data_IF_395506833651
#
_entry.id   IF_395506833651
#
_cell.length_a   1.000
_cell.length_b   1.000
_cell.length_c   1.000
_cell.angle_alpha   90.00
_cell.angle_beta   90.00
_cell.angle_gamma   90.00
#
_symmetry.space_group_name_H-M   'P 1'
#
loop_
_entity.id
_entity.type
_entity.pdbx_description
1 polymer ?
#
# COMPACT_ATOMS: atom_id res chain seq x y z
N UNK A 1 -42.23 -59.44 66.61
CA UNK A 1 -41.63 -60.87 67.06
C UNK A 1 -40.10 -60.91 66.65
N UNK A 2 -39.48 -60.19 67.11
CA UNK A 2 -38.59 -59.66 68.54
C UNK A 2 -37.28 -58.97 68.02
N UNK A 3 -37.22 -57.60 68.60
CA UNK A 3 -36.29 -56.87 69.51
C UNK A 3 -34.86 -57.94 69.51
N UNK A 4 -33.85 -57.52 69.42
CA UNK A 4 -33.05 -56.75 70.46
C UNK A 4 -31.95 -56.20 70.07
N UNK A 5 -32.16 -55.42 71.43
CA UNK A 5 -30.83 -54.07 71.43
C UNK A 5 -29.68 -54.75 71.78
N UNK A 6 -28.65 -54.53 71.60
CA UNK A 6 -27.75 -54.64 72.21
C UNK A 6 -26.62 -53.41 72.15
N UNK A 7 -26.31 -52.05 72.71
CA UNK A 7 -25.34 -51.27 72.74
C UNK A 7 -24.07 -51.43 73.88
N UNK A 8 -23.07 -50.96 74.47
CA UNK A 8 -21.99 -50.20 73.45
C UNK A 8 -20.68 -50.87 74.17
N UNK A 9 -19.57 -50.19 73.96
CA UNK A 9 -18.39 -50.02 73.86
C UNK A 9 -17.26 -50.66 73.75
N UNK A 10 -16.31 -50.48 72.83
CA UNK A 10 -15.38 -50.42 73.57
C UNK A 10 -14.19 -49.61 71.92
N UNK A 11 -13.45 -48.02 72.58
CA UNK A 11 -12.83 -47.80 71.59
C UNK A 11 -11.32 -48.16 73.10
N UNK A 12 -10.46 -48.32 72.60
CA UNK A 12 -9.80 -47.30 72.22
C UNK A 12 -8.61 -47.33 71.02
N UNK A 13 -8.29 -46.19 70.60
CA UNK A 13 -6.98 -45.39 70.17
C UNK A 13 -5.68 -46.90 69.39
N UNK A 14 -5.54 -45.75 68.30
CA UNK A 14 -4.17 -46.13 67.65
C UNK A 14 -4.50 -45.30 66.29
N UNK A 15 -4.44 -43.88 66.25
CA UNK A 15 -4.03 -43.10 65.11
C UNK A 15 -2.94 -43.23 64.67
N UNK A 16 -2.36 -43.99 63.32
CA UNK A 16 -0.98 -43.98 63.40
C UNK A 16 -1.30 -42.60 62.22
N UNK A 17 -0.15 -41.86 62.86
CA UNK A 17 0.31 -40.34 62.67
C UNK A 17 1.22 -41.36 61.52
N UNK A 18 0.61 -40.95 59.80
CA UNK A 18 1.32 -40.97 58.73
C UNK A 18 2.04 -39.88 58.42
N UNK A 19 3.68 -39.54 58.42
CA UNK A 19 4.46 -38.71 58.16
C UNK A 19 3.77 -37.91 56.84
N UNK A 20 3.45 -36.74 57.22
CA UNK A 20 3.60 -35.86 55.61
C UNK A 20 5.02 -35.65 55.14
N UNK A 21 5.38 -36.72 54.53
CA UNK A 21 6.82 -36.54 53.91
C UNK A 21 6.88 -36.70 52.41
N UNK A 22 5.62 -36.53 51.63
CA UNK A 22 5.24 -36.58 50.23
C UNK A 22 4.34 -35.89 49.69
N UNK A 23 4.76 -34.40 50.59
CA UNK A 23 4.00 -33.29 49.96
C UNK A 23 4.93 -32.29 48.91
N UNK A 24 6.36 -32.82 48.65
CA UNK A 24 7.54 -32.34 47.88
C UNK A 24 7.48 -32.11 46.81
N UNK A 25 7.01 -33.76 46.47
CA UNK A 25 7.24 -33.51 45.12
C UNK A 25 5.79 -32.98 44.10
N UNK A 26 4.40 -32.77 44.94
CA UNK A 26 3.66 -32.56 44.21
C UNK A 26 3.42 -30.74 43.94
N UNK A 27 3.87 -30.14 44.86
CA UNK A 27 4.34 -28.65 44.84
C UNK A 27 5.28 -28.50 43.69
N UNK A 28 6.60 -29.02 43.92
CA UNK A 28 7.30 -28.96 42.43
C UNK A 28 6.44 -29.00 41.39
N UNK A 29 5.95 -30.11 41.04
CA UNK A 29 5.45 -30.58 39.90
C UNK A 29 3.87 -29.62 39.60
N UNK A 30 3.27 -28.55 40.33
CA UNK A 30 2.21 -28.10 39.99
C UNK A 30 2.77 -26.55 39.63
N UNK A 31 4.50 -26.49 40.26
CA UNK A 31 5.33 -24.85 39.72
C UNK A 31 6.20 -25.28 38.37
N UNK A 32 6.31 -26.09 38.02
CA UNK A 32 6.73 -27.15 36.90
C UNK A 32 5.53 -26.35 35.37
N UNK A 33 4.40 -27.40 35.53
CA UNK A 33 2.87 -27.34 34.45
C UNK A 33 2.46 -25.78 34.82
N UNK A 34 2.99 -25.16 35.96
CA UNK A 34 2.34 -23.53 35.94
C UNK A 34 3.09 -22.86 34.76
N UNK A 35 4.69 -22.64 35.25
CA UNK A 35 5.85 -22.76 34.22
C UNK A 35 5.70 -22.89 32.57
N UNK A 36 5.01 -24.44 32.49
CA UNK A 36 5.04 -24.59 30.96
C UNK A 36 4.04 -23.84 30.76
N UNK A 37 2.42 -23.72 31.51
CA UNK A 37 0.97 -23.16 31.05
C UNK A 37 1.73 -21.90 30.63
N UNK A 38 2.34 -20.75 31.19
CA UNK A 38 2.40 -19.65 31.21
C UNK A 38 3.44 -19.33 29.77
N UNK A 39 4.51 -20.28 29.67
CA UNK A 39 5.15 -20.12 28.54
C UNK A 39 4.28 -20.60 27.44
N UNK A 40 3.23 -21.06 26.93
CA UNK A 40 2.63 -21.42 26.07
C UNK A 40 1.46 -20.56 26.01
N UNK A 41 1.23 -20.10 27.00
CA UNK A 41 0.25 -18.74 27.05
C UNK A 41 0.85 -17.50 26.43
N UNK A 42 2.33 -17.44 26.97
CA UNK A 42 2.91 -16.26 26.34
C UNK A 42 3.01 -16.30 25.00
N UNK A 43 3.38 -17.32 24.62
CA UNK A 43 3.53 -18.10 22.74
C UNK A 43 2.20 -17.55 22.08
N UNK A 44 1.10 -18.21 23.10
CA UNK A 44 0.02 -18.15 21.75
C UNK A 44 -0.66 -16.92 21.95
N UNK A 45 -0.56 -15.78 23.41
CA UNK A 45 -0.69 -14.43 22.63
C UNK A 45 0.31 -13.70 21.87
N UNK A 46 1.40 -13.89 21.78
CA UNK A 46 2.60 -13.43 21.04
C UNK A 46 2.28 -14.05 19.33
N UNK A 47 1.86 -14.87 19.37
CA UNK A 47 1.31 -15.48 17.95
C UNK A 47 0.15 -15.13 17.35
N UNK A 48 -0.95 -15.29 17.95
CA UNK A 48 -2.32 -14.09 18.53
C UNK A 48 -1.86 -12.57 17.54
N UNK A 49 -1.10 -11.73 18.12
CA UNK A 49 -0.62 -10.38 17.70
C UNK A 49 0.32 -10.57 16.63
N UNK A 50 1.06 -11.31 16.20
CA UNK A 50 1.72 -11.07 14.79
C UNK A 50 0.76 -12.20 14.25
N UNK A 51 -0.26 -12.85 13.87
CA UNK A 51 -1.04 -13.34 13.16
C UNK A 51 -2.33 -12.03 12.93
N UNK A 52 -2.36 -11.25 13.88
CA UNK A 52 -3.35 -10.02 13.65
C UNK A 52 -2.36 -9.00 12.73
N UNK A 53 -1.35 -9.39 13.04
CA UNK A 53 -0.37 -8.03 12.52
C UNK A 53 -0.34 -8.20 10.93
N UNK A 54 -0.51 -9.88 11.01
CA UNK A 54 -0.11 -10.66 9.48
C UNK A 54 -1.42 -10.56 8.29
N UNK A 55 -2.40 -10.54 9.09
CA UNK A 55 -3.52 -10.57 8.66
C UNK A 55 -3.60 -8.98 8.10
N UNK A 56 -3.27 -7.90 9.30
CA UNK A 56 -3.69 -6.16 8.81
C UNK A 56 -2.77 -6.28 7.36
N UNK A 57 -1.59 -6.77 7.54
CA UNK A 57 -0.44 -6.26 6.64
C UNK A 57 -0.89 -7.04 4.88
N UNK A 58 -1.71 -8.47 5.43
CA UNK A 58 -1.87 -8.92 4.03
C UNK A 58 -3.23 -7.94 3.18
N UNK A 59 -3.95 -7.42 4.20
CA UNK A 59 -5.20 -6.70 3.69
C UNK A 59 -4.44 -5.32 2.86
N UNK A 60 -3.99 -4.86 3.33
CA UNK A 60 -3.57 -3.94 3.18
C UNK A 60 -2.83 -3.84 1.62
N UNK A 61 -1.66 -5.28 1.61
CA UNK A 61 -1.04 -5.52 0.26
C UNK A 61 -2.44 -6.23 -0.56
N UNK A 62 -2.98 -6.79 -0.37
CA UNK A 62 -3.97 -7.09 -1.39
C UNK A 62 -4.66 -5.74 -1.95
N UNK A 63 -5.34 -4.59 -1.06
CA UNK A 63 -5.50 -3.70 -1.38
C UNK A 63 -4.96 -2.68 -2.89
N UNK A 64 -3.45 -2.37 -2.16
CA UNK A 64 -2.54 -2.13 -3.10
C UNK A 64 -2.33 -3.30 -4.29
N UNK A 65 -2.11 -4.45 -4.41
CA UNK A 65 -1.96 -5.21 -5.55
C UNK A 65 -3.51 -4.84 -6.25
N UNK A 66 -4.72 -4.77 -6.10
CA UNK A 66 -5.84 -4.41 -6.65
C UNK A 66 -5.73 -2.77 -7.51
N UNK A 67 -5.10 -2.16 -6.45
CA UNK A 67 -5.31 -0.41 -7.02
C UNK A 67 -4.10 -0.34 -8.31
N UNK A 68 -2.80 -0.99 -7.90
CA UNK A 68 -2.00 -0.82 -9.16
C UNK A 68 -2.06 -2.00 -10.42
N UNK A 69 -2.91 -3.00 -10.14
CA UNK A 69 -2.17 -4.30 -11.09
C UNK A 69 -2.53 -4.16 -12.28
N UNK A 70 -3.20 -2.47 -12.78
CA UNK A 70 -3.54 -1.92 -14.20
C UNK A 70 -2.19 -0.98 -14.53
N UNK A 71 -1.56 -1.16 -13.89
CA UNK A 71 0.17 -0.08 -14.06
C UNK A 71 0.94 -0.34 -15.56
N UNK A 72 1.00 -1.69 -15.77
CA UNK A 72 1.24 -2.09 -16.96
C UNK A 72 0.37 -1.65 -18.19
N UNK A 73 -0.51 -1.95 -17.98
CA UNK A 73 -1.45 -1.49 -18.98
C UNK A 73 -1.71 0.08 -19.08
N UNK A 74 -1.66 0.52 -18.22
CA UNK A 74 -1.74 1.68 -18.28
C UNK A 74 -0.58 2.37 -18.63
N UNK A 75 0.50 2.38 -18.49
CA UNK A 75 1.64 2.53 -18.96
C UNK A 75 2.12 2.56 -20.61
N UNK A 76 1.41 1.04 -21.23
CA UNK A 76 1.32 1.23 -22.18
C UNK A 76 0.11 1.79 -23.43
N UNK A 77 -0.94 2.02 -22.99
CA UNK A 77 -2.24 3.08 -22.97
C UNK A 77 -1.56 4.82 -23.50
N UNK A 78 -0.41 5.19 -22.66
CA UNK A 78 -0.07 6.31 -22.29
C UNK A 78 -0.08 6.54 -23.70
N UNK A 79 1.28 5.75 -24.28
CA UNK A 79 1.91 5.85 -25.74
C UNK A 79 0.88 6.07 -26.58
N UNK A 80 -0.36 5.71 -26.63
CA UNK A 80 -1.36 6.32 -27.62
C UNK A 80 -2.06 7.38 -27.22
N UNK A 81 -1.79 8.19 -25.92
CA UNK A 81 -2.14 9.66 -25.54
C UNK A 81 -1.12 10.32 -26.30
N UNK A 82 0.92 9.90 -26.26
CA UNK A 82 1.11 10.48 -26.61
C UNK A 82 1.35 10.63 -27.81
N UNK A 83 1.07 9.80 -28.78
CA UNK A 83 0.96 9.57 -30.62
C UNK A 83 -0.20 10.64 -30.99
N UNK A 84 -1.35 11.11 -30.36
CA UNK A 84 -2.31 11.54 -29.83
C UNK A 84 -1.73 13.62 -30.08
N UNK A 85 -1.29 13.98 -28.77
CA UNK A 85 -0.48 14.75 -28.57
C UNK A 85 0.11 14.91 -29.75
N UNK A 86 1.53 14.30 -30.35
CA UNK A 86 2.34 14.16 -31.34
C UNK A 86 1.59 15.10 -32.85
N UNK A 87 0.38 14.13 -32.66
CA UNK A 87 0.03 14.35 -34.00
C UNK A 87 -0.74 15.88 -34.17
N UNK A 88 -1.09 16.34 -32.53
CA UNK A 88 -1.85 17.76 -32.68
C UNK A 88 -0.78 18.86 -33.07
N UNK A 89 0.35 18.52 -31.98
CA UNK A 89 1.62 19.35 -32.12
C UNK A 89 2.19 19.32 -33.67
N UNK A 90 1.65 18.56 -34.79
CA UNK A 90 2.65 18.29 -36.17
C UNK A 90 2.20 19.30 -37.00
N UNK A 91 0.46 19.35 -36.77
CA UNK A 91 -0.25 20.22 -36.98
C UNK A 91 -0.26 21.21 -37.22
N UNK A 92 0.24 22.24 -38.65
CA UNK A 92 1.06 23.41 -39.01
C UNK A 92 0.24 24.65 -37.65
N UNK A 93 0.41 25.48 -37.34
CA UNK A 93 -0.32 26.34 -37.08
C UNK A 93 -0.75 27.55 -38.69
N UNK A 94 -1.89 27.93 -38.87
CA UNK A 94 -2.28 29.15 -39.34
C UNK A 94 -3.09 28.21 -40.57
N UNK A 95 -2.80 27.25 -41.47
CA UNK A 95 -3.38 26.44 -41.97
C UNK A 95 -5.23 26.46 -42.17
N UNK A 96 -5.65 27.25 -43.28
CA UNK A 96 -6.73 27.63 -42.98
C UNK A 96 -7.76 26.15 -44.17
N UNK A 97 -7.39 25.37 -44.43
CA UNK A 97 -8.11 24.10 -45.05
C UNK A 97 -8.76 23.17 -43.91
N UNK A 98 -10.24 23.78 -44.17
CA UNK A 98 -11.33 23.42 -43.35
C UNK A 98 -11.48 21.66 -43.48
N UNK A 99 -10.48 21.09 -44.36
CA UNK A 99 -9.88 19.53 -43.57
C UNK A 99 -9.59 19.30 -42.49
N UNK A 100 -8.62 20.18 -42.74
CA UNK A 100 -7.26 20.29 -41.95
C UNK A 100 -7.79 20.20 -40.25
N UNK A 101 -8.63 21.57 -40.73
CA UNK A 101 -9.13 22.00 -39.16
C UNK A 101 -10.46 20.91 -38.22
N UNK A 102 -11.09 20.37 -39.15
CA UNK A 102 -12.15 19.54 -39.07
C UNK A 102 -11.61 18.15 -38.31
N UNK A 103 -10.08 17.35 -38.75
CA UNK A 103 -9.07 16.55 -38.14
C UNK A 103 -8.77 17.13 -37.07
N UNK A 104 -8.19 18.19 -37.11
CA UNK A 104 -7.30 18.46 -35.48
C UNK A 104 -8.32 18.72 -34.01
N UNK A 105 -9.97 19.07 -34.84
CA UNK A 105 -10.59 19.26 -33.29
C UNK A 105 -11.59 17.36 -33.36
N UNK A 106 -10.95 17.16 -34.08
CA UNK A 106 -11.38 15.47 -34.33
C UNK A 106 -10.70 14.91 -32.93
N UNK A 107 -8.83 14.95 -33.41
CA UNK A 107 -8.32 14.39 -32.81
C UNK A 107 -8.48 15.14 -31.26
N UNK A 108 -8.22 16.40 -31.14
CA UNK A 108 -8.47 16.90 -29.78
C UNK A 108 -9.70 16.25 -28.81
N UNK A 109 -10.94 16.76 -29.60
CA UNK A 109 -11.83 15.76 -28.55
C UNK A 109 -11.56 14.23 -28.34
N UNK A 110 -11.13 13.39 -29.20
CA UNK A 110 -10.07 12.35 -28.93
C UNK A 110 -9.55 12.25 -27.66
N UNK A 111 -8.53 12.72 -28.23
CA UNK A 111 -7.27 12.87 -26.71
C UNK A 111 -8.51 13.83 -25.37
N UNK A 112 -9.11 14.55 -25.20
CA UNK A 112 -9.95 15.14 -23.67
C UNK A 112 -10.84 13.83 -23.65
N UNK A 113 -11.55 13.15 -24.29
CA UNK A 113 -12.52 11.95 -24.36
C UNK A 113 -11.16 10.97 -23.39
N UNK A 114 -10.29 11.05 -23.99
CA UNK A 114 -9.32 9.62 -23.64
C UNK A 114 -9.13 10.03 -22.02
N UNK A 115 -8.58 11.15 -21.72
CA UNK A 115 -7.63 11.87 -20.07
C UNK A 115 -9.36 11.80 -19.40
N UNK A 116 -10.49 12.19 -19.89
CA UNK A 116 -11.69 11.91 -18.74
C UNK A 116 -11.43 10.45 -19.18
N UNK A 117 -11.26 9.31 -19.39
CA UNK A 117 -11.46 8.33 -19.18
C UNK A 117 -10.88 7.66 -17.84
N UNK A 118 -9.09 7.72 -18.28
CA UNK A 118 -7.81 7.71 -17.33
C UNK A 118 -8.17 8.61 -15.96
N UNK A 119 -9.18 10.02 -15.95
CA UNK A 119 -9.41 10.42 -14.76
C UNK A 119 -10.54 9.79 -14.01
N UNK A 120 -11.50 8.89 -14.43
CA UNK A 120 -12.19 7.87 -13.94
C UNK A 120 -11.74 6.68 -12.88
N UNK A 121 -10.44 6.62 -14.15
CA UNK A 121 -9.25 5.40 -13.33
C UNK A 121 -8.35 6.06 -12.63
N UNK A 122 -8.56 7.20 -11.89
CA UNK A 122 -8.07 7.80 -10.87
C UNK A 122 -6.21 7.79 -11.87
N UNK A 123 -6.00 8.26 -12.79
CA UNK A 123 -5.24 8.36 -13.50
C UNK A 123 -5.10 9.62 -13.97
N UNK A 124 -4.26 10.68 -13.68
CA UNK A 124 -4.28 12.39 -13.45
C UNK A 124 -2.46 13.20 -14.14
N UNK A 125 -2.86 13.55 -15.03
CA UNK A 125 -1.94 14.72 -15.78
C UNK A 125 -0.96 15.17 -15.01
N UNK A 126 0.13 15.47 -14.67
CA UNK A 126 1.32 15.87 -13.59
C UNK A 126 1.25 17.33 -14.80
N UNK A 127 1.17 18.23 -13.78
CA UNK A 127 1.50 19.72 -14.62
C UNK A 127 2.67 20.15 -13.97
N UNK A 128 3.48 20.16 -15.36
CA UNK A 128 5.03 20.02 -15.27
C UNK A 128 5.41 21.57 -15.61
N UNK A 129 5.02 21.85 -16.63
CA UNK A 129 5.54 23.53 -17.34
C UNK A 129 4.88 24.75 -16.56
N UNK A 130 5.75 25.50 -16.46
CA UNK A 130 6.19 26.33 -15.60
C UNK A 130 5.92 26.47 -14.12
N UNK A 131 6.10 24.87 -13.74
CA UNK A 131 6.69 24.08 -11.86
C UNK A 131 8.23 24.69 -11.55
N UNK A 132 8.10 24.15 -10.49
CA UNK A 132 9.53 24.07 -10.30
C UNK A 132 9.58 22.55 -10.55
N UNK A 133 11.10 22.09 -11.17
CA UNK A 133 11.46 20.51 -11.18
C UNK A 133 11.42 19.61 -10.00
N UNK A 134 10.79 19.06 -9.71
CA UNK A 134 10.68 17.67 -8.58
C UNK A 134 11.13 16.50 -9.28
N UNK A 135 12.38 15.87 -8.65
CA UNK A 135 12.92 14.63 -8.90
C UNK A 135 12.12 13.71 -8.81
N UNK A 136 10.95 13.40 -7.72
CA UNK A 136 9.81 12.47 -7.77
C UNK A 136 9.10 12.65 -9.09
N UNK A 137 8.94 13.20 -9.73
CA UNK A 137 7.60 13.50 -10.64
C UNK A 137 7.86 13.96 -12.26
N UNK A 138 9.33 14.14 -12.25
CA UNK A 138 10.17 15.01 -13.26
C UNK A 138 11.44 14.52 -13.60
N UNK A 139 11.11 14.00 -15.30
CA UNK A 139 12.85 13.67 -15.50
C UNK A 139 13.33 14.54 -16.53
N UNK A 140 14.57 14.93 -16.14
CA UNK A 140 14.99 16.04 -17.22
C UNK A 140 15.41 15.32 -18.40
N UNK A 141 15.29 16.15 -19.40
CA UNK A 141 16.35 15.53 -20.62
C UNK A 141 17.11 16.84 -20.99
N UNK A 142 16.96 18.05 -20.98
CA UNK A 142 17.38 18.80 -21.40
C UNK A 142 17.28 20.28 -20.85
N UNK A 143 18.63 20.53 -20.10
CA UNK A 143 18.79 21.91 -19.79
C UNK A 143 18.81 23.04 -20.65
N UNK A 144 18.88 24.00 -20.20
CA UNK A 144 18.61 25.45 -21.03
C UNK A 144 19.07 26.46 -20.31
N UNK A 145 20.00 27.40 -21.06
CA UNK A 145 20.56 28.48 -20.35
C UNK A 145 19.77 29.59 -20.19
N UNK A 146 19.03 29.93 -19.55
CA UNK A 146 18.50 31.43 -19.77
C UNK A 146 18.27 32.26 -18.15
N UNK A 147 18.10 33.11 -18.68
CA UNK A 147 18.08 34.42 -16.95
C UNK A 147 16.10 34.57 -17.05
N UNK A 148 15.76 34.01 -18.07
CA UNK A 148 14.65 34.74 -17.90
C UNK A 148 13.35 34.23 -16.66
N UNK A 149 13.96 32.85 -15.93
CA UNK A 149 13.07 31.83 -15.08
C UNK A 149 14.27 31.32 -14.28
N UNK A 150 13.41 31.10 -12.63
CA UNK A 150 14.35 30.83 -12.00
C UNK A 150 14.58 29.66 -12.37
N UNK A 151 16.33 29.35 -11.31
CA UNK A 151 17.21 28.06 -11.65
C UNK A 151 16.00 26.97 -11.62
N UNK A 152 16.03 25.91 -12.26
CA UNK A 152 15.16 24.88 -11.81
C UNK A 152 13.93 24.61 -12.17
N UNK A 153 12.90 26.00 -13.18
CA UNK A 153 11.84 25.95 -13.61
C UNK A 153 11.82 25.30 -14.73
N UNK A 154 10.54 24.48 -14.90
CA UNK A 154 10.19 23.58 -16.23
C UNK A 154 10.07 24.81 -17.33
N UNK A 155 10.34 24.79 -18.37
CA UNK A 155 10.34 25.69 -19.22
C UNK A 155 9.31 25.18 -20.27
N UNK A 156 9.24 23.58 -20.64
CA UNK A 156 8.67 23.22 -21.30
C UNK A 156 8.77 21.38 -20.89
N UNK A 157 7.53 20.58 -21.62
CA UNK A 157 7.23 19.06 -21.39
C UNK A 157 7.14 18.32 -22.47
N UNK A 158 8.42 17.73 -22.75
CA UNK A 158 8.65 17.02 -23.82
C UNK A 158 7.70 15.68 -23.99
N UNK A 159 7.28 15.20 -23.17
CA UNK A 159 6.46 13.93 -23.01
C UNK A 159 5.51 14.56 -21.45
N UNK A 160 4.21 14.28 -21.50
CA UNK A 160 3.35 14.20 -20.52
C UNK A 160 3.67 13.36 -19.08
N UNK A 161 3.69 13.74 -18.27
CA UNK A 161 3.48 12.70 -16.83
C UNK A 161 2.64 12.51 -16.41
N UNK A 162 2.56 11.44 -15.57
CA UNK A 162 0.66 11.18 -15.11
C UNK A 162 1.04 10.13 -13.78
N UNK A 163 0.31 10.39 -12.61
CA UNK A 163 -0.03 9.69 -11.68
C UNK A 163 -1.04 9.06 -12.12
N UNK A 164 -1.29 7.59 -11.20
CA UNK A 164 -1.82 6.67 -10.51
C UNK A 164 -2.58 6.73 -9.39
N UNK A 165 -3.40 7.33 -8.58
CA UNK A 165 -3.81 7.68 -7.17
C UNK A 165 -2.40 9.00 -7.01
N UNK A 166 -1.70 7.82 -6.05
CA UNK A 166 -0.43 9.07 -5.27
C UNK A 166 0.58 8.40 -5.82
N UNK A 167 0.58 7.55 -6.64
CA UNK A 167 1.99 6.86 -7.19
C UNK A 167 2.03 7.47 -8.47
N UNK A 168 3.41 7.56 -8.97
CA UNK A 168 3.76 8.18 -10.36
C UNK A 168 3.91 6.81 -11.13
N UNK A 169 3.21 7.23 -12.32
CA UNK A 169 2.82 5.71 -13.41
C UNK A 169 3.79 6.43 -14.22
N UNK A 170 4.13 7.12 -15.03
CA UNK A 170 5.32 7.76 -15.31
C UNK A 170 5.68 9.27 -15.26
N UNK A 171 7.06 9.32 -15.27
CA UNK A 171 7.56 11.34 -14.68
C UNK A 171 7.29 11.59 -16.12
N UNK A 172 7.23 12.93 -15.83
CA UNK A 172 7.06 14.05 -17.20
C UNK A 172 8.64 14.29 -17.43
N UNK A 173 8.48 14.07 -18.99
CA UNK A 173 10.01 14.51 -19.52
C UNK A 173 9.80 15.90 -19.80
N UNK A 174 10.68 16.90 -19.01
CA UNK A 174 11.29 18.43 -18.78
C UNK A 174 12.42 18.87 -19.34
N UNK A 175 12.40 20.17 -20.49
CA UNK A 175 13.05 20.91 -20.26
C UNK A 175 13.68 21.71 -19.16
N UNK A 176 14.15 22.21 -18.52
CA UNK A 176 14.10 22.69 -17.23
C UNK A 176 15.58 24.06 -17.30
N UNK A 177 14.99 24.89 -16.91
CA UNK A 177 16.09 26.41 -17.14
C UNK A 177 17.44 26.30 -16.04
N UNK A 178 18.36 26.38 -16.28
CA UNK A 178 19.46 26.85 -15.37
C UNK A 178 20.56 28.27 -15.75
N UNK A 179 20.20 28.72 -14.75
CA UNK A 179 21.02 29.94 -14.41
C UNK A 179 22.58 29.91 -14.88
N UNK A 180 23.43 30.86 -15.59
CA UNK A 180 24.36 30.57 -15.68
C UNK A 180 25.20 31.28 -14.59
#
# INVERSE_FOLDING_TARGET
>A
MGEQVINPTDNPGQNPETPLENAVPAVAATEEWQKKHDEVKEKLLWMTADFENYKKRALKDKEDHLKFSQVGLLQEILVVADNLERALAALPAGDNDKGLLSLKQGVDLTLKQFNSILAKYNVTKIKAKGEKFDPRMHEVMFQEETSEFPDGTVLDELQSGYLLHDRVLRPAMVKIAKNS
#
